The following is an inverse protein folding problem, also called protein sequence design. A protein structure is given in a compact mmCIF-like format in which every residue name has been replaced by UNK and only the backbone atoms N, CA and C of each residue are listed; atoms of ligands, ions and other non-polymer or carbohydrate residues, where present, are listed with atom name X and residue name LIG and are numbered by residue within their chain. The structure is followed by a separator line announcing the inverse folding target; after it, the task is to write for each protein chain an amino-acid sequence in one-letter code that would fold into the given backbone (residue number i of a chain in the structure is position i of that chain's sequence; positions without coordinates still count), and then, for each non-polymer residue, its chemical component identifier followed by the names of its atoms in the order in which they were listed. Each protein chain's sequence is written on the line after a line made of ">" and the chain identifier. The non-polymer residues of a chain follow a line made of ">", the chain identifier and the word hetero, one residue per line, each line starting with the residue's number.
data_IF_544185907874
#
_entry.id   IF_544185907874
#
_cell.length_a   1.000
_cell.length_b   1.000
_cell.length_c   1.000
_cell.angle_alpha   90.00
_cell.angle_beta   90.00
_cell.angle_gamma   90.00
#
_symmetry.space_group_name_H-M   'P 1'
#
loop_
_entity.id
_entity.type
_entity.pdbx_description
1 polymer ?
#
# COMPACT_ATOMS: atom_id res chain seq x y z
N UNK A 1 2.32 -5.03 -11.30
CA UNK A 1 2.98 -3.44 -10.29
C UNK A 1 3.23 -2.70 -11.80
N UNK A 2 3.69 -1.40 -11.76
CA UNK A 2 4.28 -0.33 -12.41
C UNK A 2 5.94 -0.80 -12.05
N UNK A 3 6.20 -1.43 -11.10
CA UNK A 3 7.45 -1.77 -10.70
C UNK A 3 8.13 -3.34 -10.98
N UNK A 4 9.21 -3.63 -11.71
CA UNK A 4 9.19 -4.56 -12.60
C UNK A 4 10.42 -5.10 -12.00
N UNK A 5 11.21 -6.28 -11.22
CA UNK A 5 11.98 -7.17 -10.92
C UNK A 5 13.14 -6.00 -11.22
N UNK A 6 13.54 -5.65 -12.42
CA UNK A 6 14.71 -4.84 -12.99
C UNK A 6 14.95 -3.72 -12.02
N UNK A 7 13.95 -2.77 -11.59
CA UNK A 7 13.40 -1.76 -10.97
C UNK A 7 13.70 -1.90 -9.39
N UNK A 8 13.23 -2.81 -9.10
CA UNK A 8 13.24 -2.98 -7.62
C UNK A 8 14.71 -3.42 -7.17
N UNK A 9 15.14 -4.10 -7.94
CA UNK A 9 16.97 -4.09 -7.77
C UNK A 9 17.53 -3.17 -7.93
N UNK A 10 17.32 -2.27 -8.40
CA UNK A 10 17.55 -0.51 -8.45
C UNK A 10 17.44 -0.01 -6.93
N UNK A 11 16.54 -0.07 -6.10
CA UNK A 11 16.26 0.44 -5.34
C UNK A 11 16.63 -0.79 -4.05
N UNK A 12 17.45 -1.81 -4.54
CA UNK A 12 17.96 -3.10 -2.95
C UNK A 12 19.11 -2.28 -3.01
N UNK A 13 19.87 -2.13 -4.04
CA UNK A 13 21.43 -1.05 -4.24
C UNK A 13 21.27 0.39 -3.34
N UNK A 14 20.07 0.86 -4.25
CA UNK A 14 20.36 2.77 -3.06
C UNK A 14 19.69 2.32 -1.72
N UNK A 15 18.72 1.52 -1.21
CA UNK A 15 18.11 1.10 0.22
C UNK A 15 18.54 -0.51 0.47
N UNK A 16 19.83 -1.13 0.66
CA UNK A 16 20.01 -2.56 1.03
C UNK A 16 19.49 -2.97 1.94
N UNK A 17 18.22 -2.24 3.09
CA UNK A 17 17.55 -3.01 3.71
C UNK A 17 15.94 -3.50 3.13
N UNK A 18 16.04 -3.48 2.31
CA UNK A 18 14.83 -3.96 1.77
C UNK A 18 15.26 -5.30 0.43
N UNK A 19 16.25 -5.39 0.40
CA UNK A 19 16.75 -7.12 0.12
C UNK A 19 16.45 -7.72 1.23
N UNK A 20 15.88 -7.73 1.96
CA UNK A 20 15.47 -8.48 3.24
C UNK A 20 13.68 -8.79 3.17
N UNK A 21 13.24 -7.83 2.44
CA UNK A 21 11.70 -7.93 1.94
C UNK A 21 11.00 -8.95 1.42
N UNK A 22 10.45 -9.78 1.28
CA UNK A 22 10.14 -10.82 0.72
C UNK A 22 9.07 -10.02 -0.81
N UNK A 23 9.43 -10.21 -1.63
CA UNK A 23 8.80 -9.44 -2.40
C UNK A 23 8.03 -10.21 -4.01
N UNK A 24 6.62 -10.71 -4.09
CA UNK A 24 5.96 -11.40 -4.96
C UNK A 24 5.37 -10.17 -6.03
N UNK A 25 6.20 -10.50 -7.20
CA UNK A 25 5.64 -10.20 -8.51
C UNK A 25 4.32 -11.04 -9.34
N UNK A 26 3.06 -10.43 -9.26
CA UNK A 26 2.20 -11.04 -9.96
C UNK A 26 2.52 -11.00 -11.08
N UNK A 27 3.37 -10.57 -11.98
CA UNK A 27 3.60 -10.54 -13.58
C UNK A 27 4.05 -11.92 -13.59
N UNK A 28 4.59 -12.93 -12.52
CA UNK A 28 5.28 -14.40 -12.70
C UNK A 28 4.26 -15.14 -12.07
N UNK A 29 3.05 -14.82 -11.78
CA UNK A 29 1.91 -16.23 -12.25
C UNK A 29 1.01 -15.67 -12.81
N UNK A 30 1.24 -15.02 -14.10
CA UNK A 30 -0.01 -14.73 -15.35
C UNK A 30 -0.62 -16.45 -15.44
N UNK A 31 -0.27 -17.16 -15.48
CA UNK A 31 -1.01 -18.13 -15.76
C UNK A 31 -1.90 -19.37 -14.21
N UNK A 32 -1.97 -17.83 -13.38
CA UNK A 32 -2.61 -18.57 -12.33
C UNK A 32 -3.57 -17.82 -12.09
N UNK A 33 -4.72 -17.91 -11.19
CA UNK A 33 -5.64 -17.31 -10.45
C UNK A 33 -5.17 -16.51 -9.22
N UNK A 34 -4.94 -14.91 -9.88
CA UNK A 34 -5.00 -14.17 -8.63
C UNK A 34 -5.25 -13.91 -7.55
N UNK A 35 -6.85 -14.37 -7.00
CA UNK A 35 -7.34 -14.46 -5.77
C UNK A 35 -6.40 -15.62 -5.23
N UNK A 36 -6.18 -16.79 -5.59
CA UNK A 36 -5.71 -18.02 -4.82
C UNK A 36 -4.46 -17.81 -5.14
N UNK A 37 -3.62 -17.29 -5.37
CA UNK A 37 -1.94 -16.94 -5.33
C UNK A 37 -1.71 -16.28 -4.37
N UNK A 38 -2.77 -14.84 -4.09
CA UNK A 38 -2.52 -14.15 -2.57
C UNK A 38 -3.36 -14.94 -1.67
N UNK A 39 -4.46 -15.38 -1.74
CA UNK A 39 -4.70 -16.30 -0.54
C UNK A 39 -4.04 -17.54 0.22
N UNK A 40 -3.05 -17.97 -1.01
CA UNK A 40 -1.88 -19.14 -0.85
C UNK A 40 -0.74 -17.91 0.21
N UNK A 41 -0.36 -16.90 -0.06
CA UNK A 41 1.13 -16.23 0.26
C UNK A 41 0.25 -15.92 1.24
N UNK A 42 -1.01 -14.82 1.76
CA UNK A 42 -1.57 -14.81 3.09
C UNK A 42 -1.27 -15.94 4.07
N UNK A 43 -1.74 -17.23 3.40
CA UNK A 43 -1.61 -18.12 4.61
C UNK A 43 -0.18 -18.69 5.00
N UNK A 44 0.27 -17.98 5.05
CA UNK A 44 2.23 -18.00 5.57
C UNK A 44 2.04 -17.40 6.43
N UNK A 45 1.34 -16.51 7.33
CA UNK A 45 0.51 -15.37 8.15
C UNK A 45 1.83 -14.29 8.45
N UNK A 46 1.97 -13.70 7.90
CA UNK A 46 2.94 -12.52 7.46
C UNK A 46 2.69 -11.23 8.90
N UNK A 47 3.36 -10.61 9.52
CA UNK A 47 3.41 -10.04 10.10
C UNK A 47 2.86 -7.95 9.25
N UNK A 48 3.71 -8.40 8.38
CA UNK A 48 2.86 -7.22 7.92
C UNK A 48 3.13 -7.69 6.39
N UNK A 49 2.21 -6.83 5.39
CA UNK A 49 1.85 -7.25 3.77
C UNK A 49 1.40 -5.75 3.27
N UNK A 50 2.22 -5.52 2.34
CA UNK A 50 2.09 -4.03 1.81
C UNK A 50 1.63 -4.43 0.07
N UNK A 51 0.64 -3.80 -0.47
CA UNK A 51 0.06 -4.15 -0.96
C UNK A 51 0.27 -3.09 -2.02
N UNK A 52 1.30 -3.18 -3.47
CA UNK A 52 1.36 -2.12 -4.34
C UNK A 52 1.02 -2.81 -5.89
N UNK A 53 -0.11 -2.45 -6.30
CA UNK A 53 -1.42 -1.54 -5.99
C UNK A 53 -2.40 -2.13 -5.53
N UNK A 54 -3.39 -1.64 -4.58
CA UNK A 54 -5.05 -2.29 -4.92
C UNK A 54 -5.66 -1.98 -5.83
N UNK A 55 -5.55 -1.23 -6.58
CA UNK A 55 -6.21 -1.61 -8.11
C UNK A 55 -5.64 -2.23 -8.64
N UNK A 56 -4.42 -2.79 -9.10
CA UNK A 56 -4.12 -3.51 -10.03
C UNK A 56 -4.49 -5.21 -9.46
N UNK A 57 -4.45 -5.62 -7.94
CA UNK A 57 -5.06 -6.42 -7.40
C UNK A 57 -6.75 -6.55 -7.71
N UNK A 58 -7.37 -5.97 -7.52
CA UNK A 58 -8.59 -6.15 -7.86
C UNK A 58 -9.12 -5.96 -9.11
N UNK A 59 -8.21 -5.69 -10.48
CA UNK A 59 -8.47 -5.80 -11.70
C UNK A 59 -8.23 -7.10 -11.78
N UNK A 60 -6.81 -7.78 -11.64
CA UNK A 60 -6.32 -9.14 -11.97
C UNK A 60 -7.79 -10.28 -11.32
N UNK A 61 -8.06 -10.09 -10.04
CA UNK A 61 -9.36 -10.72 -9.59
C UNK A 61 -10.50 -10.79 -10.39
N UNK A 62 -10.95 -9.49 -10.63
CA UNK A 62 -12.39 -9.28 -11.80
C UNK A 62 -11.83 -9.88 -12.93
N UNK A 63 -10.78 -9.67 -13.87
CA UNK A 63 -10.89 -10.49 -14.95
C UNK A 63 -10.63 -12.10 -14.84
N UNK A 64 -9.38 -12.55 -13.91
CA UNK A 64 -8.99 -13.91 -13.70
C UNK A 64 -10.93 -14.75 -13.03
N UNK A 65 -11.73 -14.22 -12.71
CA UNK A 65 -13.31 -14.54 -12.08
C UNK A 65 -14.22 -14.51 -12.86
N UNK A 66 -14.31 -13.52 -13.62
CA UNK A 66 -15.20 -12.54 -14.54
C UNK A 66 -16.46 -11.65 -13.58
N UNK A 67 -15.72 -11.35 -12.29
CA UNK A 67 -16.41 -10.83 -11.61
C UNK A 67 -16.67 -9.28 -11.85
N UNK A 68 -17.45 -8.42 -10.90
CA UNK A 68 -17.74 -7.24 -11.26
C UNK A 68 -16.40 -6.52 -9.86
N UNK A 69 -15.98 -5.06 -10.46
CA UNK A 69 -15.52 -4.42 -9.97
C UNK A 69 -15.68 -4.21 -7.54
N UNK A 70 -16.93 -4.45 -7.48
CA UNK A 70 -17.41 -4.18 -6.82
C UNK A 70 -17.10 -5.83 -5.69
N UNK A 71 -17.33 -7.02 -6.67
CA UNK A 71 -17.65 -8.24 -5.77
C UNK A 71 -15.42 -8.60 -5.99
N UNK A 72 -15.19 -7.88 -6.56
CA UNK A 72 -13.24 -8.42 -6.07
C UNK A 72 -12.89 -7.28 -5.56
N UNK A 73 -13.44 -6.00 -4.94
CA UNK A 73 -12.84 -5.12 -3.93
C UNK A 73 -13.34 -6.00 -2.77
N UNK A 74 -14.35 -5.82 -2.41
CA UNK A 74 -15.69 -6.57 -1.36
C UNK A 74 -14.46 -8.18 -0.85
N UNK A 75 -13.94 -9.32 -1.64
CA UNK A 75 -13.25 -9.86 -1.18
C UNK A 75 -11.86 -9.41 -1.34
N UNK A 76 -11.35 -8.50 -2.07
CA UNK A 76 -10.11 -8.25 -0.71
C UNK A 76 -9.92 -7.60 0.38
N UNK A 77 -11.27 -7.00 0.61
CA UNK A 77 -11.47 -6.17 1.87
C UNK A 77 -11.86 -7.38 3.06
N UNK A 78 -12.65 -8.62 2.50
CA UNK A 78 -12.91 -9.50 3.46
C UNK A 78 -11.50 -9.90 3.75
N UNK A 79 -10.84 -10.19 2.77
CA UNK A 79 -9.58 -11.28 2.72
C UNK A 79 -7.88 -10.56 3.92
N UNK A 80 -8.06 -9.07 3.96
CA UNK A 80 -7.52 -8.52 4.66
C UNK A 80 -8.05 -8.50 6.52
N UNK A 81 -9.28 -7.92 6.23
CA UNK A 81 -10.19 -8.77 7.44
C UNK A 81 -9.90 -9.64 8.32
N UNK A 82 -10.11 -10.76 7.50
CA UNK A 82 -10.32 -12.54 8.07
C UNK A 82 -8.66 -12.47 8.40
N UNK A 83 -7.25 -12.43 7.78
CA UNK A 83 -6.37 -12.40 8.11
C UNK A 83 -5.72 -11.68 9.15
N UNK A 84 -6.13 -10.00 9.19
CA UNK A 84 -5.95 -9.30 10.31
C UNK A 84 -6.47 -9.77 12.05
N UNK A 85 -7.50 -10.44 11.74
CA UNK A 85 -8.25 -11.00 13.14
C UNK A 85 -7.15 -12.38 13.22
N UNK A 86 -6.37 -12.29 12.21
CA UNK A 86 -5.44 -14.07 12.11
C UNK A 86 -6.05 -15.82 12.30
N UNK A 87 -7.46 -15.37 11.48
CA UNK A 87 -8.08 -16.67 10.85
C UNK A 87 -7.54 -16.83 9.45
N UNK A 88 -6.24 -17.37 9.72
CA UNK A 88 -5.31 -17.74 8.34
C UNK A 88 -4.88 -18.97 8.69
N UNK A 89 -4.12 -19.99 7.92
CA UNK A 89 -3.50 -21.18 8.39
C UNK A 89 -2.07 -21.11 9.41
N UNK A 90 -1.75 -19.81 9.71
CA UNK A 90 -0.88 -19.48 10.61
C UNK A 90 -1.33 -19.22 11.74
N UNK A 91 -2.50 -18.87 11.95
CA UNK A 91 -3.24 -17.97 13.00
C UNK A 91 -2.86 -17.04 13.41
N UNK A 92 -1.63 -16.43 12.64
CA UNK A 92 -1.27 -15.16 12.87
C UNK A 92 -1.83 -13.83 12.14
N UNK A 93 -1.82 -12.79 12.81
CA UNK A 93 -2.43 -11.35 12.92
C UNK A 93 -1.89 -10.76 11.93
N UNK A 94 -2.31 -10.30 10.69
CA UNK A 94 -1.17 -9.70 9.67
C UNK A 94 -2.03 -8.03 9.33
N UNK A 95 -0.92 -7.31 9.73
CA UNK A 95 -1.12 -5.66 9.44
C UNK A 95 -0.85 -5.39 7.94
N UNK A 96 -1.98 -4.84 7.15
CA UNK A 96 -2.22 -4.64 5.88
C UNK A 96 -1.42 -2.66 5.74
N UNK A 97 -1.14 -2.62 4.53
CA UNK A 97 -0.25 -1.64 4.13
C UNK A 97 -0.55 -1.23 2.39
N UNK A 98 -1.60 -0.91 2.36
CA UNK A 98 -2.02 -0.90 1.19
C UNK A 98 -2.30 0.49 0.41
N UNK A 99 -1.51 0.81 -0.99
CA UNK A 99 -1.32 1.33 -1.49
C UNK A 99 -2.42 1.67 -2.68
N UNK A 100 -3.09 2.87 -2.71
CA UNK A 100 -3.99 2.92 -3.67
C UNK A 100 -3.63 4.65 -4.47
N UNK A 101 -3.32 4.60 -5.93
CA UNK A 101 -3.93 5.94 -6.63
C UNK A 101 -4.51 6.58 -6.02
N UNK A 102 -4.50 8.08 -6.60
CA UNK A 102 -5.47 8.75 -6.64
C UNK A 102 -5.69 9.22 -8.36
N UNK A 103 -6.96 9.80 -8.40
CA UNK A 103 -7.06 9.80 -9.75
C UNK A 103 -6.34 10.89 -9.89
N UNK A 104 -6.01 11.63 -10.89
CA UNK A 104 -5.85 13.18 -11.63
C UNK A 104 -6.33 14.76 -11.05
N UNK A 105 -7.41 14.67 -10.48
CA UNK A 105 -8.48 15.47 -9.53
C UNK A 105 -7.64 15.37 -8.24
N UNK A 106 -6.79 14.05 -7.81
CA UNK A 106 -6.18 14.18 -6.68
C UNK A 106 -7.68 13.57 -5.78
N UNK A 107 -8.22 12.76 -6.07
CA UNK A 107 -9.79 12.00 -5.33
C UNK A 107 -9.33 10.87 -5.54
N UNK A 108 -9.12 9.74 -4.12
CA UNK A 108 -9.34 8.40 -3.86
C UNK A 108 -10.02 7.42 -4.93
N UNK A 109 -9.43 6.80 -5.51
CA UNK A 109 -10.22 5.93 -6.90
C UNK A 109 -10.32 4.94 -6.06
N UNK A 110 -10.59 4.60 -4.94
CA UNK A 110 -11.38 3.03 -4.34
C UNK A 110 -12.87 3.40 -3.60
N UNK A 111 -13.40 2.70 -3.06
CA UNK A 111 -14.49 3.02 -2.76
C UNK A 111 -15.14 3.24 -1.25
N UNK A 112 -16.15 4.00 -1.02
CA UNK A 112 -16.29 4.51 0.64
C UNK A 112 -16.02 2.97 1.61
N UNK A 113 -16.46 1.69 1.17
CA UNK A 113 -16.19 0.57 2.28
C UNK A 113 -14.83 0.78 2.51
N UNK A 114 -13.59 0.88 1.73
CA UNK A 114 -12.20 0.52 1.82
C UNK A 114 -12.18 2.01 3.09
N UNK A 115 -12.64 2.88 2.21
CA UNK A 115 -12.55 4.46 3.69
C UNK A 115 -12.48 3.76 5.15
N UNK A 116 -13.94 2.97 4.87
CA UNK A 116 -14.50 3.21 6.61
C UNK A 116 -13.72 1.86 7.16
N UNK A 117 -13.72 1.13 6.68
CA UNK A 117 -12.94 -0.31 7.22
C UNK A 117 -10.89 -0.07 7.56
N UNK A 118 -10.67 0.55 6.99
CA UNK A 118 -8.92 0.64 7.73
C UNK A 118 -8.97 1.76 8.44
N UNK A 119 -8.06 1.36 9.17
CA UNK A 119 -8.02 2.55 10.27
C UNK A 119 -7.03 3.50 10.40
N UNK A 120 -6.15 3.93 9.42
CA UNK A 120 -5.46 5.00 9.40
C UNK A 120 -5.72 5.38 7.66
N UNK A 121 -5.95 6.59 7.38
CA UNK A 121 -5.30 6.80 5.78
C UNK A 121 -4.78 7.82 5.83
N UNK A 122 -3.59 7.58 4.89
CA UNK A 122 -2.42 9.17 4.86
C UNK A 122 -2.22 8.91 3.27
N UNK A 123 -2.41 10.77 3.28
CA UNK A 123 -2.01 11.09 1.73
C UNK A 123 -0.90 11.67 1.63
N UNK A 124 -0.06 11.10 0.83
CA UNK A 124 1.21 11.69 0.33
C UNK A 124 0.74 13.19 -1.20
N UNK A 125 1.60 13.84 -0.69
CA UNK A 125 1.03 14.79 -1.43
C UNK A 125 2.76 16.26 -1.24
N UNK A 126 2.60 16.52 -2.74
CA UNK A 126 3.66 18.12 -2.23
C UNK A 126 3.28 19.23 -2.11
N UNK A 127 3.38 20.38 -1.64
CA UNK A 127 2.93 21.55 -1.06
C UNK A 127 3.92 22.68 -2.32
N UNK A 128 3.36 23.61 -2.58
CA UNK A 128 3.25 24.69 -3.49
C UNK A 128 4.84 25.01 -2.85
N UNK A 129 5.18 25.53 -4.17
CA UNK A 129 6.16 26.58 -3.83
C UNK A 129 6.36 27.70 -3.10
N UNK A 130 4.87 28.31 -3.20
CA UNK A 130 4.91 29.45 -2.46
C UNK A 130 4.58 29.48 -0.95
N UNK A 131 4.45 27.90 -0.40
CA UNK A 131 4.36 27.64 0.81
C UNK A 131 5.55 27.13 1.82
N UNK A 132 6.52 27.14 1.15
CA UNK A 132 7.71 26.54 0.90
C UNK A 132 8.27 25.24 0.44
N UNK A 133 7.36 24.65 -0.65
CA UNK A 133 7.67 23.59 -0.71
C UNK A 133 7.95 22.40 0.33
N UNK A 134 7.85 20.93 -0.52
CA UNK A 134 8.12 20.08 0.32
C UNK A 134 7.09 18.76 0.17
N UNK A 135 7.85 17.56 0.17
CA UNK A 135 6.56 16.46 0.14
C UNK A 135 6.49 16.09 1.85
N UNK A 136 5.10 15.67 1.86
CA UNK A 136 4.72 15.41 3.27
C UNK A 136 3.24 14.23 3.34
N UNK A 137 3.21 13.58 4.11
CA UNK A 137 2.18 12.66 4.46
C UNK A 137 1.41 13.30 5.49
N UNK A 138 -0.24 13.50 5.02
CA UNK A 138 -1.26 13.64 5.69
C UNK A 138 -2.10 13.23 6.26
N UNK A 139 -2.63 12.41 7.54
CA UNK A 139 -3.42 11.43 7.85
C UNK A 139 -4.90 12.29 8.04
N UNK A 140 -5.29 11.48 6.84
CA UNK A 140 -6.63 12.27 6.65
C UNK A 140 -8.14 11.46 7.38
N UNK A 141 -7.41 10.31 7.87
CA UNK A 141 -8.14 9.68 9.02
C UNK A 141 -7.11 8.63 9.88
N UNK A 142 -7.31 8.56 11.37
CA UNK A 142 -6.63 7.71 11.97
C UNK A 142 -7.56 7.59 13.36
N UNK A 143 -7.55 6.60 13.67
CA UNK A 143 -8.63 5.74 14.14
C UNK A 143 -8.11 5.99 15.96
N UNK A 144 -6.42 6.06 15.70
CA UNK A 144 -5.82 5.88 17.38
C UNK A 144 -5.31 7.01 17.40
N UNK A 145 -4.99 8.01 16.67
CA UNK A 145 -4.05 9.16 16.00
C UNK A 145 -4.51 10.54 15.71
N UNK A 146 -3.54 11.23 15.80
CA UNK A 146 -3.92 12.48 15.75
C UNK A 146 -4.12 12.63 13.63
N UNK A 147 -4.85 13.63 13.27
CA UNK A 147 -5.46 13.81 11.83
C UNK A 147 -5.21 15.10 11.43
N UNK A 148 -4.86 15.71 10.44
CA UNK A 148 -4.69 16.85 9.60
C UNK A 148 -3.07 17.37 9.95
N UNK A 149 -2.39 16.62 10.80
CA UNK A 149 -1.00 16.48 10.99
C UNK A 149 -0.12 16.06 9.88
N UNK A 150 0.62 17.11 9.07
CA UNK A 150 1.57 17.33 8.24
C UNK A 150 3.07 16.32 8.72
N UNK A 151 3.27 15.45 8.09
CA UNK A 151 4.83 14.94 8.52
C UNK A 151 5.90 14.88 7.21
N UNK A 152 6.59 15.61 6.99
CA UNK A 152 7.39 16.30 6.11
C UNK A 152 8.06 15.13 5.92
N UNK A 153 8.52 14.99 4.37
CA UNK A 153 9.88 13.94 4.36
C UNK A 153 10.73 14.45 3.14
N UNK A 154 11.87 14.15 3.04
CA UNK A 154 12.89 13.94 1.97
C UNK A 154 13.41 12.86 1.53
N UNK A 155 13.73 12.40 0.43
CA UNK A 155 14.00 10.85 0.04
C UNK A 155 15.65 11.75 -0.12
N UNK A 156 16.82 11.32 -0.23
CA UNK A 156 18.05 11.39 -0.46
C UNK A 156 18.56 9.98 -1.26
N UNK A 157 19.89 10.29 -0.99
CA UNK A 157 20.21 9.03 -2.04
C UNK A 157 20.47 7.51 -1.56
N UNK A 158 20.25 7.58 0.01
CA UNK A 158 20.45 6.66 1.05
C UNK A 158 19.21 6.62 2.23
N UNK A 159 18.75 7.70 2.40
CA UNK A 159 18.15 7.67 3.71
C UNK A 159 16.79 8.38 3.57
N UNK A 160 16.04 8.64 4.35
CA UNK A 160 14.68 9.48 4.76
C UNK A 160 14.99 10.31 5.90
N UNK A 161 14.29 11.50 5.74
CA UNK A 161 14.48 12.19 6.68
C UNK A 161 13.11 12.71 6.75
N UNK A 162 12.75 12.77 8.26
CA UNK A 162 11.12 13.33 8.56
C UNK A 162 11.06 14.07 9.38
N UNK A 163 10.35 14.58 9.45
CA UNK A 163 9.68 15.81 10.55
C UNK A 163 8.91 16.92 10.46
N UNK A 164 9.42 18.27 10.89
CA UNK A 164 8.95 20.05 10.60
C UNK A 164 9.32 19.96 9.17
N UNK A 165 8.77 20.54 8.60
CA UNK A 165 9.31 21.18 6.97
C UNK A 165 10.66 21.66 7.26
N UNK A 166 11.28 22.68 8.28
CA UNK A 166 12.33 23.35 8.72
C UNK A 166 13.49 21.67 9.10
N UNK A 167 13.02 20.70 9.35
CA UNK A 167 13.90 20.04 10.08
C UNK A 167 14.34 18.80 8.78
N UNK A 168 13.35 19.19 8.10
CA UNK A 168 13.85 18.20 6.19
C UNK A 168 14.64 18.98 5.65
N UNK A 169 14.42 20.60 5.70
CA UNK A 169 15.14 21.80 4.87
C UNK A 169 16.49 21.54 5.26
N UNK A 170 16.67 21.39 6.33
CA UNK A 170 17.86 21.24 7.40
C UNK A 170 19.31 20.91 6.55
#
# INVERSE_FOLDING_TARGET
>A
GEMGKKQMFKYTQRFPQFGNIETLFMQDFLEYNTKDVIEQVLDRGYDLVLIDSVAEIIDGVRDDNNWDRKMAESWLVDVCVKNNKGENKANNFTSFLLIQQVTKAGVFAGSNKLKHLVDAMGEMRREAESNGGGTFINFTKNRNGIVDNKVYYELNNSNIRYGSLEAVQA
#
